data_IF_731749978127
#
_entry.id   IF_731749978127
#
_cell.length_a   1.000
_cell.length_b   1.000
_cell.length_c   1.000
_cell.angle_alpha   90.00
_cell.angle_beta   90.00
_cell.angle_gamma   90.00
#
_symmetry.space_group_name_H-M   'P 1'
#
loop_
_entity.id
_entity.type
_entity.pdbx_description
1 polymer ?
#
# COMPACT_ATOMS: atom_id res chain seq x y z
N UNK A 1 64.11 -3.31 38.01
CA UNK A 1 62.86 -2.99 38.14
C UNK A 1 62.57 -1.64 37.20
N UNK A 2 61.40 -1.29 36.67
CA UNK A 2 60.93 -2.26 35.47
C UNK A 2 59.85 -1.37 34.47
N UNK A 3 60.56 -1.21 33.58
CA UNK A 3 60.23 -0.12 32.16
C UNK A 3 58.91 -0.87 31.72
N UNK A 4 57.96 -0.63 31.85
CA UNK A 4 56.37 -1.06 31.44
C UNK A 4 56.64 -0.69 29.83
N UNK A 5 56.67 -1.32 28.87
CA UNK A 5 56.49 -1.25 27.51
C UNK A 5 54.54 -0.95 27.54
N UNK A 6 54.68 0.35 27.04
CA UNK A 6 52.73 0.37 26.60
C UNK A 6 53.36 -0.16 24.42
N UNK A 7 52.18 -1.05 24.48
CA UNK A 7 52.03 -1.72 23.63
C UNK A 7 50.95 -0.97 23.10
N UNK A 8 51.58 -0.22 22.16
CA UNK A 8 50.66 0.61 20.90
C UNK A 8 50.17 -0.71 20.28
N UNK A 9 49.01 -0.96 20.33
CA UNK A 9 47.86 -1.77 19.62
C UNK A 9 47.67 -1.24 17.94
N UNK A 10 48.22 -1.01 17.40
CA UNK A 10 47.87 -1.04 16.05
C UNK A 10 46.66 -1.15 15.33
N UNK A 11 45.66 -0.48 16.06
CA UNK A 11 44.58 -0.46 15.68
C UNK A 11 43.88 -0.28 14.10
N UNK A 12 44.39 -1.09 12.99
CA UNK A 12 43.96 -0.87 12.08
C UNK A 12 42.88 -1.75 12.14
N UNK A 13 41.72 -0.82 11.94
CA UNK A 13 40.40 -1.11 11.67
C UNK A 13 40.47 -1.76 10.46
N UNK A 14 39.71 -3.15 10.53
CA UNK A 14 39.84 -3.94 9.19
C UNK A 14 38.97 -3.26 8.52
N UNK A 15 39.81 -3.08 6.97
CA UNK A 15 39.32 -2.40 5.92
C UNK A 15 38.01 -3.05 5.44
N UNK A 16 37.03 -2.21 5.66
CA UNK A 16 35.87 -2.70 5.02
C UNK A 16 35.27 -3.51 4.30
N UNK A 17 35.23 -4.83 3.94
CA UNK A 17 34.72 -6.10 3.24
C UNK A 17 34.87 -5.65 1.45
N UNK A 18 35.04 -5.61 0.32
CA UNK A 18 34.79 -5.63 -0.67
C UNK A 18 33.31 -5.53 -0.95
N UNK A 19 32.21 -6.28 -0.47
CA UNK A 19 30.79 -6.31 -0.23
C UNK A 19 30.17 -4.72 0.14
N UNK A 20 30.73 -4.33 1.28
CA UNK A 20 30.16 -3.15 1.33
C UNK A 20 30.91 -1.57 0.60
N UNK A 21 31.53 -1.59 -0.04
CA UNK A 21 31.85 -0.83 -1.06
C UNK A 21 31.17 -0.82 -2.44
N UNK A 22 30.96 -2.21 -2.71
CA UNK A 22 30.17 -1.91 -3.92
C UNK A 22 29.32 -1.06 -5.21
N UNK A 23 28.23 -0.90 -3.70
CA UNK A 23 27.15 0.08 -4.19
C UNK A 23 26.74 1.06 -2.83
N UNK A 24 27.96 1.79 -2.28
CA UNK A 24 27.78 2.92 -1.26
C UNK A 24 26.29 3.84 -1.36
N UNK A 25 25.60 3.79 0.24
CA UNK A 25 24.35 4.34 -0.26
C UNK A 25 23.47 3.85 -0.54
N UNK A 26 23.15 2.91 -1.23
CA UNK A 26 21.58 2.45 -1.95
C UNK A 26 20.68 1.68 -1.01
N UNK A 27 21.72 1.74 0.51
CA UNK A 27 20.60 1.56 1.37
C UNK A 27 19.66 2.74 1.98
N UNK A 28 19.98 3.58 1.98
CA UNK A 28 19.67 4.73 2.60
C UNK A 28 18.57 5.18 1.53
N UNK A 29 18.69 5.37 0.03
CA UNK A 29 17.99 5.49 -1.00
C UNK A 29 16.70 4.24 -0.99
N UNK A 30 17.07 3.62 -1.11
CA UNK A 30 15.95 2.00 -1.03
C UNK A 30 15.20 2.33 0.18
N UNK A 31 15.75 2.57 1.48
CA UNK A 31 15.00 2.71 2.32
C UNK A 31 14.03 3.79 2.19
N UNK A 32 14.22 4.83 1.74
CA UNK A 32 13.72 6.22 1.53
C UNK A 32 12.40 6.08 0.31
N UNK A 33 12.99 5.21 -0.44
CA UNK A 33 12.13 4.59 -0.98
C UNK A 33 10.81 4.03 -0.89
N UNK A 34 11.21 3.40 0.21
CA UNK A 34 9.87 1.77 0.47
C UNK A 34 8.90 3.09 1.50
N UNK A 35 9.74 3.70 2.22
CA UNK A 35 9.26 4.58 3.25
C UNK A 35 7.92 5.78 2.35
N UNK A 36 8.37 6.26 1.53
CA UNK A 36 7.82 7.17 0.42
C UNK A 36 6.55 6.36 -0.07
N UNK A 37 6.78 4.88 -0.75
CA UNK A 37 5.63 3.74 -1.56
C UNK A 37 4.68 3.46 -0.22
N UNK A 38 5.34 3.23 1.01
CA UNK A 38 4.36 3.09 2.08
C UNK A 38 3.19 4.30 2.52
N UNK A 39 3.79 5.52 2.42
CA UNK A 39 2.92 6.47 3.13
C UNK A 39 2.16 6.79 1.15
N UNK A 40 2.65 6.70 0.02
CA UNK A 40 1.62 6.49 -0.67
C UNK A 40 0.84 6.11 -0.97
N UNK A 41 1.13 4.47 -0.45
CA UNK A 41 -0.22 3.30 0.12
C UNK A 41 -0.78 3.94 1.20
N UNK A 42 -0.88 4.31 2.04
CA UNK A 42 -1.76 4.94 3.26
C UNK A 42 -2.98 5.87 2.65
N UNK A 43 -1.92 7.15 1.88
CA UNK A 43 -2.88 8.00 1.39
C UNK A 43 -3.84 7.69 0.32
N UNK A 44 -3.58 6.82 -0.76
CA UNK A 44 -4.18 5.91 -1.54
C UNK A 44 -5.13 5.34 -0.95
N UNK A 45 -4.82 3.97 0.17
CA UNK A 45 -5.87 3.52 0.92
C UNK A 45 -7.04 4.72 1.20
N UNK A 46 -6.64 5.43 2.35
CA UNK A 46 -7.57 6.60 2.46
C UNK A 46 -8.62 7.88 1.86
N UNK A 47 -7.75 7.45 0.63
CA UNK A 47 -8.71 7.81 -0.70
C UNK A 47 -9.70 7.05 -1.45
N UNK A 48 -9.67 5.75 -0.54
CA UNK A 48 -10.67 4.63 -1.36
C UNK A 48 -11.85 5.01 0.01
N UNK A 49 -12.70 4.45 -0.50
CA UNK A 49 -14.07 4.41 0.33
C UNK A 49 -13.03 2.53 1.03
N UNK A 50 -13.50 2.79 2.16
CA UNK A 50 -13.21 1.53 2.83
C UNK A 50 -14.45 0.58 3.77
N UNK A 51 -15.92 0.98 2.75
CA UNK A 51 -16.83 0.36 3.13
C UNK A 51 -17.12 0.23 4.69
N UNK A 52 -16.69 1.37 5.59
CA UNK A 52 -16.72 1.16 6.87
C UNK A 52 -15.71 0.09 7.62
N UNK A 53 -14.84 -0.90 6.63
CA UNK A 53 -14.07 -1.78 7.29
C UNK A 53 -12.95 -1.72 8.00
N UNK A 54 -12.25 -1.66 9.01
CA UNK A 54 -11.31 -1.53 9.25
C UNK A 54 -11.07 -0.64 10.48
N UNK A 55 -9.53 -0.07 11.18
CA UNK A 55 -9.42 0.54 12.24
C UNK A 55 -9.73 2.22 12.12
N UNK A 56 -10.38 2.68 11.18
CA UNK A 56 -10.58 3.68 10.62
C UNK A 56 -9.13 4.55 10.11
N UNK A 57 -8.99 5.46 9.04
CA UNK A 57 -7.71 5.59 8.29
C UNK A 57 -7.19 6.77 9.40
N UNK A 58 -7.24 7.35 9.86
CA UNK A 58 -6.32 8.05 11.23
C UNK A 58 -5.34 6.86 11.95
N UNK A 59 -6.29 6.05 12.51
CA UNK A 59 -5.59 5.23 13.70
C UNK A 59 -4.60 3.96 12.93
N UNK A 60 -4.83 3.51 11.48
CA UNK A 60 -3.76 2.81 10.22
C UNK A 60 -2.62 3.44 10.11
N UNK A 61 -2.79 4.30 9.77
CA UNK A 61 -1.68 5.27 9.51
C UNK A 61 -0.61 6.07 11.05
N UNK A 62 -1.33 6.39 12.27
CA UNK A 62 -0.37 6.68 13.09
C UNK A 62 0.25 5.37 14.01
N UNK A 63 -0.55 3.85 13.52
CA UNK A 63 0.32 2.66 14.33
C UNK A 63 1.75 2.50 12.60
N UNK A 64 1.13 2.88 11.49
CA UNK A 64 2.47 3.10 10.34
C UNK A 64 3.44 3.62 10.55
N UNK A 65 2.62 4.90 11.07
CA UNK A 65 3.95 6.18 11.27
C UNK A 65 4.71 6.29 12.81
N UNK A 66 4.08 5.12 13.52
CA UNK A 66 4.90 5.04 14.84
C UNK A 66 5.70 3.80 15.01
N UNK A 67 5.24 2.84 14.81
CA UNK A 67 5.92 1.49 15.09
C UNK A 67 6.40 1.08 13.65
N UNK A 68 6.11 1.41 12.40
CA UNK A 68 6.69 0.84 11.39
C UNK A 68 8.04 2.01 10.61
N UNK A 69 7.54 3.15 10.64
CA UNK A 69 7.99 3.97 10.11
C UNK A 69 9.79 4.17 9.79
N UNK A 70 10.36 3.85 10.95
CA UNK A 70 12.07 3.71 11.54
C UNK A 70 12.90 2.70 10.92
N UNK A 71 12.41 1.96 11.17
CA UNK A 71 12.70 0.44 11.29
C UNK A 71 12.76 -0.28 10.00
N UNK A 72 11.28 -0.74 9.80
CA UNK A 72 10.87 -1.25 9.11
C UNK A 72 11.19 -0.94 6.96
N UNK A 73 11.21 0.29 6.96
CA UNK A 73 11.36 0.74 5.65
C UNK A 73 13.12 0.65 5.69
N UNK A 74 13.69 1.00 6.76
CA UNK A 74 15.03 0.93 6.44
C UNK A 74 15.71 -0.39 6.58
N UNK A 75 14.92 -1.76 7.02
CA UNK A 75 15.74 -2.94 7.09
C UNK A 75 15.00 -3.28 5.67
N UNK A 76 14.02 -3.19 5.07
CA UNK A 76 13.74 -3.68 3.57
C UNK A 76 14.17 -2.86 2.52
N UNK A 77 15.03 -1.23 2.52
CA UNK A 77 15.71 -0.77 2.03
C UNK A 77 17.32 -1.24 1.61
N UNK A 78 18.04 -1.69 2.85
CA UNK A 78 18.97 -2.62 3.20
C UNK A 78 18.54 -3.92 2.42
N UNK A 79 17.57 -4.83 2.48
CA UNK A 79 17.55 -5.97 1.91
C UNK A 79 17.64 -6.38 0.27
N UNK A 80 16.42 -4.33 0.38
CA UNK A 80 16.42 -4.27 -1.31
C UNK A 80 17.72 -4.17 -2.06
N UNK A 81 18.77 -3.39 -1.41
CA UNK A 81 20.56 -3.26 -2.10
C UNK A 81 21.19 -4.50 -1.60
N UNK A 82 20.69 -5.41 -0.91
CA UNK A 82 21.58 -6.58 -0.80
C UNK A 82 21.24 -7.56 -1.93
N UNK A 83 20.21 -7.51 -1.98
CA UNK A 83 19.27 -8.48 -2.73
C UNK A 83 19.83 -8.30 -4.82
N UNK A 84 19.57 -6.73 -4.67
CA UNK A 84 19.29 -6.24 -5.61
C UNK A 84 20.40 -5.23 -6.64
N UNK A 85 20.73 -4.18 -5.61
CA UNK A 85 22.08 -2.87 -6.29
C UNK A 85 22.83 -3.41 -5.94
N UNK A 86 23.29 -3.66 -5.04
CA UNK A 86 25.04 -4.91 -4.53
C UNK A 86 25.22 -5.71 -5.74
N UNK A 87 24.16 -6.77 -6.19
CA UNK A 87 24.84 -7.88 -6.67
C UNK A 87 24.72 -7.13 -8.70
N UNK A 88 23.68 -6.57 -8.80
CA UNK A 88 23.63 -5.74 -9.98
C UNK A 88 24.71 -5.06 -10.16
N UNK A 89 25.82 -4.17 -9.04
CA UNK A 89 26.93 -3.53 -9.54
C UNK A 89 28.17 -4.48 -9.39
N UNK A 90 28.36 -5.65 -8.81
CA UNK A 90 29.41 -5.91 -8.55
C UNK A 90 29.18 -7.26 -9.97
N UNK A 91 28.40 -7.55 -10.86
CA UNK A 91 27.79 -8.38 -11.77
C UNK A 91 28.26 -7.61 -12.85
N UNK A 92 28.04 -6.17 -13.26
CA UNK A 92 28.33 -5.36 -13.93
C UNK A 92 29.86 -5.04 -14.02
N UNK A 93 30.66 -4.95 -12.89
CA UNK A 93 32.17 -4.50 -12.35
C UNK A 93 32.98 -5.99 -13.58
N UNK A 94 32.52 -7.47 -13.13
CA UNK A 94 33.26 -9.01 -13.43
C UNK A 94 32.66 -8.88 -14.44
N UNK A 95 31.38 -8.08 -15.54
CA UNK A 95 31.23 -8.48 -16.64
C UNK A 95 31.47 -7.97 -17.62
N UNK A 96 32.51 -6.48 -16.70
CA UNK A 96 33.01 -5.40 -17.37
C UNK A 96 34.82 -5.61 -17.63
N UNK A 97 34.86 -6.33 -17.10
CA UNK A 97 36.04 -6.85 -16.80
C UNK A 97 36.75 -8.18 -18.01
N UNK A 98 35.37 -8.66 -18.43
CA UNK A 98 35.39 -9.72 -19.19
C UNK A 98 34.76 -9.20 -20.48
N UNK A 99 34.41 -8.65 -20.74
CA UNK A 99 33.84 -7.79 -22.08
C UNK A 99 33.27 -6.32 -22.35
N UNK A 100 34.64 -5.71 -23.13
CA UNK A 100 34.25 -4.66 -23.27
C UNK A 100 33.07 -3.62 -23.55
N UNK A 101 31.87 -3.74 -23.06
CA UNK A 101 30.64 -3.10 -23.12
C UNK A 101 30.98 -1.49 -22.42
N UNK A 102 30.53 -0.99 -22.66
CA UNK A 102 30.07 0.61 -22.52
C UNK A 102 29.08 0.06 -20.90
N UNK A 103 29.00 1.04 -19.85
CA UNK A 103 28.58 0.81 -18.58
C UNK A 103 27.05 0.90 -18.91
N UNK A 104 26.62 1.68 -19.55
CA UNK A 104 25.40 2.46 -19.81
C UNK A 104 24.33 1.18 -20.44
N UNK A 105 25.30 0.03 -20.91
CA UNK A 105 24.50 -1.36 -21.34
C UNK A 105 24.50 -2.20 -20.53
N UNK A 106 25.54 -2.55 -19.59
CA UNK A 106 25.79 -3.67 -19.06
C UNK A 106 24.94 -3.26 -17.42
N UNK A 107 25.07 -2.00 -16.67
CA UNK A 107 24.38 -1.90 -15.63
C UNK A 107 22.62 -2.35 -15.71
N UNK A 108 22.39 -1.34 -16.79
CA UNK A 108 20.67 -1.70 -16.76
C UNK A 108 20.39 -3.41 -17.57
N UNK A 109 21.20 -4.05 -18.48
CA UNK A 109 21.19 -5.25 -18.30
C UNK A 109 21.18 -6.40 -17.15
N UNK A 110 22.11 -6.30 -16.61
CA UNK A 110 21.80 -6.99 -15.10
C UNK A 110 20.64 -6.67 -14.28
N UNK A 111 20.73 -5.45 -13.91
CA UNK A 111 19.30 -4.92 -13.33
C UNK A 111 18.49 -5.59 -13.98
N UNK A 112 17.86 -5.28 -15.07
CA UNK A 112 16.70 -6.15 -15.91
C UNK A 112 16.70 -7.87 -15.45
N UNK A 113 17.80 -8.18 -15.47
CA UNK A 113 17.98 -9.79 -15.36
C UNK A 113 17.90 -10.44 -14.14
N UNK A 114 18.43 -9.61 -13.09
CA UNK A 114 18.00 -9.71 -11.59
C UNK A 114 17.12 -9.47 -10.89
N UNK A 115 16.15 -8.26 -11.59
CA UNK A 115 14.84 -7.99 -11.32
C UNK A 115 13.93 -9.23 -11.82
N UNK A 116 13.98 -9.71 -12.88
CA UNK A 116 13.17 -10.80 -13.83
C UNK A 116 13.26 -12.00 -12.84
N UNK A 117 14.67 -12.47 -12.47
CA UNK A 117 14.42 -13.60 -11.31
C UNK A 117 14.13 -13.29 -10.20
N UNK A 118 13.90 -11.84 -9.62
CA UNK A 118 13.67 -11.95 -8.05
C UNK A 118 12.35 -11.78 -8.20
N UNK A 119 11.66 -11.46 -9.69
CA UNK A 119 9.80 -11.48 -9.87
C UNK A 119 8.94 -12.63 -9.94
N UNK A 120 10.29 -13.75 -10.01
CA UNK A 120 9.87 -15.17 -9.81
C UNK A 120 8.79 -15.37 -8.31
N UNK A 121 9.40 -15.63 -7.00
CA UNK A 121 8.99 -15.48 -6.38
C UNK A 121 7.96 -14.63 -5.64
N UNK A 122 7.25 -13.77 -6.37
CA UNK A 122 6.06 -13.37 -5.52
C UNK A 122 5.31 -13.58 -6.90
N UNK A 123 5.45 -13.81 -7.98
CA UNK A 123 4.69 -14.13 -9.40
C UNK A 123 4.08 -15.83 -8.68
N UNK A 124 5.29 -17.02 -8.57
CA UNK A 124 4.81 -17.68 -7.80
C UNK A 124 3.97 -17.94 -6.42
N UNK A 125 4.53 -17.96 -5.80
CA UNK A 125 4.40 -17.27 -4.00
C UNK A 125 2.63 -16.65 -4.15
N UNK A 126 2.48 -15.51 -4.62
CA UNK A 126 1.53 -14.67 -4.10
C UNK A 126 0.68 -14.55 -5.80
N UNK A 127 0.68 -15.16 -6.65
CA UNK A 127 0.07 -15.30 -7.58
C UNK A 127 -0.22 -14.03 -8.34
N UNK A 128 1.10 -13.27 -8.46
CA UNK A 128 0.48 -10.95 -8.78
C UNK A 128 1.45 -11.45 -10.08
N UNK A 129 0.44 -10.83 -11.10
CA UNK A 129 0.97 -10.92 -12.47
C UNK A 129 2.61 -10.50 -12.83
N UNK A 130 3.35 -11.48 -12.98
CA UNK A 130 4.91 -11.72 -13.09
C UNK A 130 5.56 -10.27 -14.16
N UNK A 131 5.16 -10.06 -15.13
CA UNK A 131 5.00 -8.51 -15.72
C UNK A 131 5.56 -7.64 -14.71
N UNK A 132 3.91 -7.13 -14.56
CA UNK A 132 4.36 -6.40 -12.94
C UNK A 132 5.08 -6.24 -12.34
N UNK A 133 5.33 -7.43 -11.26
CA UNK A 133 6.19 -7.37 -10.45
C UNK A 133 7.68 -7.28 -10.75
N UNK A 134 7.81 -7.92 -11.79
CA UNK A 134 9.43 -7.76 -12.76
C UNK A 134 9.41 -5.51 -12.93
N UNK A 135 8.69 -5.06 -13.54
CA UNK A 135 8.45 -3.67 -13.94
C UNK A 135 9.00 -3.12 -12.95
N UNK A 136 7.99 -3.34 -11.69
CA UNK A 136 8.11 -2.50 -10.45
C UNK A 136 9.54 -2.92 -9.31
N UNK A 137 10.21 -4.18 -9.51
CA UNK A 137 11.38 -4.63 -9.40
C UNK A 137 12.19 -3.66 -10.17
N UNK A 138 12.36 -3.50 -11.17
CA UNK A 138 13.24 -3.27 -12.05
C UNK A 138 13.13 -1.51 -11.44
N UNK A 139 12.03 -1.20 -11.82
CA UNK A 139 12.24 0.43 -11.67
C UNK A 139 12.77 1.19 -10.02
N UNK A 140 12.26 -0.03 -9.01
CA UNK A 140 12.76 0.30 -7.56
C UNK A 140 14.23 0.87 -7.79
N UNK A 141 15.03 -0.50 -8.71
CA UNK A 141 15.91 -0.16 -8.43
C UNK A 141 17.20 0.52 -8.95
N UNK A 142 16.37 1.48 -10.22
CA UNK A 142 17.29 2.24 -10.72
C UNK A 142 17.51 3.94 -9.87
N UNK A 143 16.78 4.38 -8.93
CA UNK A 143 16.95 5.48 -7.86
C UNK A 143 18.55 4.97 -7.31
N UNK A 144 18.00 3.44 -6.27
CA UNK A 144 19.42 2.86 -5.79
C UNK A 144 20.66 3.25 -6.49
N UNK A 145 20.92 2.51 -7.46
CA UNK A 145 21.78 2.57 -8.81
C UNK A 145 22.43 4.01 -9.18
N UNK A 146 21.33 4.60 -9.59
CA UNK A 146 21.96 6.21 -9.84
C UNK A 146 22.61 6.84 -8.65
N UNK A 147 22.02 6.74 -7.40
CA UNK A 147 22.68 7.58 -6.14
C UNK A 147 23.81 7.15 -6.09
N UNK A 148 23.95 5.69 -6.18
CA UNK A 148 25.47 4.82 -5.66
C UNK A 148 26.39 5.58 -6.59
N UNK A 149 25.89 5.69 -8.28
CA UNK A 149 26.83 6.08 -9.49
C UNK A 149 27.38 7.69 -9.10
N UNK A 150 26.51 8.41 -8.44
CA UNK A 150 26.67 10.01 -8.10
C UNK A 150 27.92 10.02 -6.70
N UNK A 151 27.07 9.53 -5.67
CA UNK A 151 27.80 9.20 -4.84
C UNK A 151 29.29 8.86 -5.27
N UNK A 152 29.41 8.22 -5.91
CA UNK A 152 30.65 7.54 -5.86
C UNK A 152 31.78 8.40 -6.59
N UNK A 153 30.93 9.04 -8.01
CA UNK A 153 31.87 10.16 -8.57
C UNK A 153 31.54 11.38 -7.73
N UNK A 154 31.13 11.75 -6.89
CA UNK A 154 31.36 12.92 -5.86
C UNK A 154 32.49 12.56 -4.67
N UNK A 155 33.09 10.99 -4.68
CA UNK A 155 33.99 10.47 -3.76
C UNK A 155 33.58 11.03 -2.21
N UNK A 156 31.73 11.38 -2.21
CA UNK A 156 31.47 11.44 -0.96
C UNK A 156 31.87 10.79 0.59
N UNK A 157 32.56 11.09 1.46
CA UNK A 157 32.61 10.17 2.76
C UNK A 157 31.01 9.60 3.29
N UNK A 158 31.33 8.57 3.40
CA UNK A 158 30.65 7.61 4.27
C UNK A 158 29.51 8.42 5.37
N UNK A 159 30.01 9.29 6.42
CA UNK A 159 28.78 10.49 6.92
C UNK A 159 28.21 11.29 5.91
N UNK A 160 29.06 11.37 5.16
CA UNK A 160 28.17 12.88 4.13
C UNK A 160 26.90 11.85 3.02
N UNK A 161 27.13 10.82 2.91
CA UNK A 161 26.23 9.74 2.20
C UNK A 161 25.23 9.79 2.99
N UNK A 162 25.12 9.45 4.41
CA UNK A 162 24.06 9.00 5.39
C UNK A 162 23.26 10.47 5.34
N UNK A 163 24.09 11.26 5.33
CA UNK A 163 23.41 13.15 6.00
C UNK A 163 22.52 13.24 4.37
N UNK A 164 22.99 13.11 3.26
CA UNK A 164 22.27 13.67 2.14
C UNK A 164 21.03 12.56 2.11
N UNK A 165 21.19 10.91 2.48
CA UNK A 165 20.30 10.57 2.50
C UNK A 165 19.26 10.37 3.25
N UNK A 166 19.57 10.74 4.39
CA UNK A 166 18.44 10.62 5.14
C UNK A 166 17.72 12.33 5.04
N UNK A 167 18.71 13.78 4.67
CA UNK A 167 17.81 14.58 4.84
C UNK A 167 16.83 14.85 3.37
N UNK A 168 17.27 14.02 1.97
CA UNK A 168 16.16 13.96 1.03
C UNK A 168 15.21 13.38 1.74
N UNK A 169 15.36 11.90 1.64
CA UNK A 169 14.50 10.88 2.31
C UNK A 169 13.60 11.83 3.23
N UNK A 170 14.33 12.52 4.80
CA UNK A 170 13.83 13.58 5.40
C UNK A 170 12.18 14.25 4.78
N UNK A 171 13.36 15.10 3.81
CA UNK A 171 12.75 16.57 3.48
C UNK A 171 11.46 15.42 2.33
N UNK A 172 11.37 14.89 1.64
CA UNK A 172 10.24 14.05 0.78
C UNK A 172 9.44 13.40 1.83
N UNK A 173 9.86 13.27 2.88
CA UNK A 173 8.58 12.61 4.29
C UNK A 173 7.90 13.47 4.30
N UNK A 174 8.79 14.35 4.66
CA UNK A 174 8.08 16.06 5.33
C UNK A 174 7.34 16.20 4.39
N UNK A 175 7.24 16.29 2.95
CA UNK A 175 6.64 17.14 2.21
C UNK A 175 5.18 16.28 1.86
N UNK A 176 5.06 15.00 1.42
CA UNK A 176 4.00 13.91 1.75
C UNK A 176 3.26 13.91 2.52
N UNK A 177 3.89 14.11 4.19
CA UNK A 177 3.21 13.99 4.87
C UNK A 177 2.36 15.76 5.30
N UNK A 178 3.26 16.45 5.08
CA UNK A 178 2.62 18.12 5.21
C UNK A 178 1.63 17.61 3.80
N UNK A 179 1.71 17.23 2.91
CA UNK A 179 0.29 17.14 1.20
C UNK A 179 -0.61 16.08 2.30
N UNK A 180 -0.52 14.88 2.76
CA UNK A 180 -1.81 14.29 3.15
C UNK A 180 -2.27 14.81 4.33
N UNK A 181 -1.97 15.79 5.12
CA UNK A 181 -2.66 16.27 6.58
C UNK A 181 -3.05 17.64 6.01
N UNK A 182 -2.59 18.40 5.36
CA UNK A 182 -3.11 19.83 4.80
C UNK A 182 -3.93 19.74 3.71
N UNK A 183 -3.53 18.55 2.79
CA UNK A 183 -4.34 18.33 1.24
C UNK A 183 -5.83 19.00 1.76
N UNK A 184 -6.57 17.54 2.81
CA UNK A 184 -7.96 17.73 3.32
C UNK A 184 -8.14 19.01 3.44
N UNK A 185 -7.43 19.58 4.30
CA UNK A 185 -7.87 21.38 4.69
C UNK A 185 -7.80 22.61 3.50
N UNK A 186 -6.84 22.65 2.74
CA UNK A 186 -6.99 23.45 1.43
C UNK A 186 -7.94 22.53 0.45
N UNK A 187 -8.57 21.83 0.59
CA UNK A 187 -9.36 20.76 -0.78
C UNK A 187 -8.78 20.27 -1.81
N UNK A 188 -7.20 19.93 -1.79
CA UNK A 188 -6.19 19.80 -2.62
C UNK A 188 -6.45 17.75 -2.74
N UNK A 189 -6.82 17.76 -1.64
CA UNK A 189 -7.52 16.10 -1.21
C UNK A 189 -8.27 15.88 -1.14
N UNK A 190 -9.75 15.59 -1.91
CA UNK A 190 -10.92 15.68 -1.36
C UNK A 190 -11.31 14.14 -0.56
N UNK A 191 -11.04 13.96 0.84
CA UNK A 191 -11.33 12.98 1.65
C UNK A 191 -12.77 12.46 0.87
N UNK A 192 -12.77 10.86 0.65
CA UNK A 192 -13.54 10.25 0.01
C UNK A 192 -15.29 10.70 0.68
N UNK A 193 -16.44 10.89 0.43
CA UNK A 193 -17.59 11.16 0.99
C UNK A 193 -18.62 10.48 0.10
N UNK A 194 -19.28 9.59 0.51
CA UNK A 194 -19.58 8.69 0.27
C UNK A 194 -21.49 9.76 -0.94
N UNK A 195 -21.59 9.70 -2.07
CA UNK A 195 -23.04 9.98 -2.36
C UNK A 195 -24.23 10.52 -1.68
N UNK A 196 -24.72 11.15 -1.52
CA UNK A 196 -25.99 11.66 -1.23
C UNK A 196 -26.50 11.80 -2.18
N UNK A 197 -28.05 10.72 -2.53
CA UNK A 197 -28.63 10.47 -3.51
C UNK A 197 -30.09 10.87 -3.52
N UNK A 198 -30.60 10.92 -2.04
CA UNK A 198 -31.48 11.54 -1.20
C UNK A 198 -32.63 10.20 -1.83
N UNK A 199 -33.86 9.94 -1.09
CA UNK A 199 -34.65 9.07 -0.90
C UNK A 199 -35.28 8.24 -2.41
N UNK A 200 -35.60 9.34 -3.41
CA UNK A 200 -35.58 8.75 -4.32
C UNK A 200 -34.52 7.82 -5.31
N UNK A 201 -33.59 8.21 -4.82
CA UNK A 201 -32.21 7.94 -5.26
C UNK A 201 -32.05 6.69 -5.04
N UNK A 202 -32.48 5.98 -4.35
CA UNK A 202 -32.59 4.77 -3.85
C UNK A 202 -33.62 3.34 -4.53
N UNK A 203 -34.48 3.90 -5.08
CA UNK A 203 -35.30 3.28 -6.29
C UNK A 203 -34.68 2.71 -7.71
N UNK A 204 -35.07 1.53 -7.84
CA UNK A 204 -34.93 0.80 -9.20
C UNK A 204 -33.89 -0.54 -8.44
N UNK A 205 -33.53 -1.45 -9.19
CA UNK A 205 -32.69 -2.64 -9.10
C UNK A 205 -31.09 -2.44 -9.09
N UNK A 206 -30.99 -3.45 -7.69
CA UNK A 206 -29.55 -3.29 -7.15
C UNK A 206 -28.76 -4.79 -7.18
N UNK A 207 -27.73 -4.70 -8.39
CA UNK A 207 -27.26 -6.42 -8.78
C UNK A 207 -25.57 -6.54 -8.29
N UNK A 208 -25.58 -7.39 -7.72
CA UNK A 208 -23.81 -7.99 -7.47
C UNK A 208 -23.47 -8.50 -6.42
N UNK A 209 -22.70 -9.33 -6.46
CA UNK A 209 -22.13 -10.82 -5.92
C UNK A 209 -23.00 -11.77 -5.81
N UNK A 210 -23.70 -11.87 -6.58
CA UNK A 210 -24.89 -12.92 -7.42
C UNK A 210 -26.19 -12.96 -6.35
N UNK A 211 -26.12 -11.81 -5.70
CA UNK A 211 -27.48 -10.66 -5.70
C UNK A 211 -28.21 -9.76 -5.87
N UNK A 212 -29.70 -10.12 -5.96
CA UNK A 212 -30.12 -8.72 -6.75
C UNK A 212 -31.22 -8.27 -5.32
N UNK A 213 -31.57 -7.09 -5.43
CA UNK A 213 -32.41 -5.82 -4.64
C UNK A 213 -33.08 -5.15 -5.67
N UNK A 214 -34.11 -5.34 -5.45
CA UNK A 214 -35.56 -4.62 -5.84
C UNK A 214 -35.93 -3.33 -4.86
N UNK A 215 -35.97 -2.20 -4.81
CA UNK A 215 -36.24 -1.07 -3.92
C UNK A 215 -37.53 -0.45 -4.63
N UNK A 216 -38.71 -0.93 -4.62
CA UNK A 216 -39.79 0.19 -5.22
C UNK A 216 -40.34 1.07 -4.04
N UNK A 217 -40.70 2.20 -5.31
CA UNK A 217 -40.96 4.11 -4.74
C UNK A 217 -42.11 3.72 -3.43
N UNK A 218 -43.08 2.85 -3.62
CA UNK A 218 -44.13 2.29 -2.42
C UNK A 218 -43.40 1.85 -1.45
N UNK A 219 -42.20 1.93 -1.43
CA UNK A 219 -41.75 0.91 0.33
C UNK A 219 -41.52 -0.06 -0.02
N UNK A 220 -41.81 -1.06 -0.88
CA UNK A 220 -41.57 -2.76 -1.08
C UNK A 220 -40.87 -2.83 -1.82
N UNK A 221 -39.54 -3.80 -1.31
CA UNK A 221 -38.24 -4.43 -1.32
C UNK A 221 -38.50 -6.17 -1.73
N UNK A 222 -38.08 -6.83 -3.02
CA UNK A 222 -37.36 -7.99 -3.18
C UNK A 222 -36.19 -7.70 -3.16
N UNK A 223 -36.13 -9.26 -2.31
CA UNK A 223 -34.73 -9.69 -2.57
C UNK A 223 -34.26 -11.07 -2.96
N UNK A 224 -33.17 -11.26 -3.90
CA UNK A 224 -32.71 -12.45 -4.26
C UNK A 224 -31.13 -13.17 -3.97
N UNK A 225 -30.89 -13.51 -2.93
CA UNK A 225 -29.78 -14.20 -2.50
C UNK A 225 -28.61 -13.30 -1.81
N UNK A 226 -29.56 -12.10 -1.09
CA UNK A 226 -28.99 -11.19 -0.14
C UNK A 226 -28.20 -12.26 0.82
N UNK A 227 -26.81 -11.37 0.63
CA UNK A 227 -25.54 -12.40 1.85
C UNK A 227 -26.90 -11.20 3.18
N UNK A 228 -26.20 -12.20 4.54
CA UNK A 228 -26.84 -11.49 5.52
C UNK A 228 -25.97 -12.36 6.92
N UNK A 229 -26.28 -11.56 8.02
CA UNK A 229 -25.00 -12.75 8.42
C UNK A 229 -26.15 -13.25 9.81
N UNK A 230 -26.32 -14.93 9.85
CA UNK A 230 -27.27 -15.68 10.81
C UNK A 230 -26.44 -15.36 12.21
N UNK A 231 -27.34 -16.51 13.18
CA UNK A 231 -26.60 -16.29 14.65
C UNK A 231 -25.10 -16.70 14.37
N UNK A 232 -24.23 -16.34 15.40
CA UNK A 232 -22.93 -17.00 14.79
C UNK A 232 -21.70 -16.54 14.09
N UNK A 233 -22.26 -15.57 13.88
CA UNK A 233 -21.49 -14.90 12.28
C UNK A 233 -21.43 -16.07 11.33
N UNK A 234 -22.35 -16.65 11.17
CA UNK A 234 -22.31 -17.22 9.97
C UNK A 234 -23.45 -16.58 8.76
N UNK A 235 -21.98 -16.95 7.26
CA UNK A 235 -22.71 -16.22 6.06
C UNK A 235 -23.97 -17.18 5.72
N UNK A 236 -25.17 -16.59 5.73
CA UNK A 236 -26.53 -16.94 5.10
C UNK A 236 -26.95 -16.20 4.06
N UNK A 237 -27.63 -16.45 2.91
CA UNK A 237 -28.80 -16.14 1.44
C UNK A 237 -30.15 -16.07 1.81
N UNK A 238 -30.53 -14.99 1.82
CA UNK A 238 -32.07 -15.41 1.79
C UNK A 238 -32.83 -14.57 0.50
N UNK A 239 -33.82 -15.23 0.63
CA UNK A 239 -34.95 -14.38 -0.91
C UNK A 239 -36.27 -14.41 -0.01
N UNK A 240 -36.49 -13.19 -0.68
CA UNK A 240 -38.15 -13.03 -0.47
C UNK A 240 -38.68 -11.50 -0.85
N UNK A 241 -39.50 -11.43 0.17
CA UNK A 241 -40.52 -9.92 -0.59
C UNK A 241 -40.85 -9.27 1.19
N UNK A 242 -40.39 -8.14 1.19
CA UNK A 242 -40.70 -7.17 2.33
C UNK A 242 -40.89 -5.64 1.99
N UNK A 243 -40.13 -4.85 3.35
CA UNK A 243 -40.64 -3.52 2.88
C UNK A 243 -38.75 -2.78 2.86
N UNK A 244 -38.69 -1.70 2.68
CA UNK A 244 -37.52 -1.12 2.67
C UNK A 244 -38.01 0.35 3.02
N UNK A 245 -37.13 1.30 3.82
CA UNK A 245 -36.66 2.75 4.18
C UNK A 245 -36.09 3.44 3.86
N UNK A 246 -35.75 4.50 3.46
CA UNK A 246 -34.30 5.25 3.36
C UNK A 246 -33.70 5.52 5.23
N UNK A 247 -32.33 5.43 5.11
CA UNK A 247 -32.19 5.60 6.48
C UNK A 247 -31.24 7.09 6.17
N UNK A 248 -31.37 8.19 6.72
CA UNK A 248 -30.83 9.23 6.74
C UNK A 248 -29.30 8.90 7.42
N UNK A 249 -28.29 10.05 7.18
CA UNK A 249 -26.80 9.98 7.61
C UNK A 249 -27.11 10.38 9.18
N UNK A 250 -26.21 9.32 10.27
CA UNK A 250 -25.94 9.74 11.39
C UNK A 250 -24.11 10.24 11.53
N UNK A 251 -23.92 10.83 12.81
CA UNK A 251 -22.92 10.91 13.03
C UNK A 251 -21.26 9.21 12.84
N UNK A 252 -21.82 8.22 12.99
CA UNK A 252 -21.47 7.42 12.98
C UNK A 252 -21.80 6.11 11.92
N UNK A 253 -22.97 6.65 10.73
CA UNK A 253 -23.42 5.80 9.85
C UNK A 253 -23.94 6.39 8.71
N UNK A 254 -23.47 6.10 7.62
CA UNK A 254 -23.78 6.26 6.26
C UNK A 254 -25.24 6.66 5.86
N UNK A 255 -25.79 7.58 5.15
CA UNK A 255 -26.91 7.19 4.19
C UNK A 255 -27.03 5.99 3.51
N UNK A 256 -28.26 5.22 3.57
CA UNK A 256 -28.30 3.81 3.37
C UNK A 256 -29.98 3.82 3.11
N UNK A 257 -30.44 2.08 3.09
CA UNK A 257 -31.89 1.55 2.78
C UNK A 257 -31.85 0.94 4.62
N UNK A 258 -32.74 1.12 5.07
CA UNK A 258 -32.95 -0.26 5.86
C UNK A 258 -34.62 -1.39 5.21
N UNK A 259 -34.02 -2.84 5.36
CA UNK A 259 -34.29 -3.60 4.57
C UNK A 259 -35.45 -4.23 6.11
N UNK A 260 -36.84 -4.55 5.89
CA UNK A 260 -37.48 -5.57 6.70
C UNK A 260 -38.31 -6.63 5.83
N UNK A 261 -37.44 -7.73 5.73
CA UNK A 261 -37.64 -9.00 4.78
C UNK A 261 -37.64 -10.02 5.87
N UNK A 262 -38.77 -10.81 6.25
CA UNK A 262 -38.59 -12.03 7.25
C UNK A 262 -37.77 -13.18 6.72
N UNK A 263 -37.56 -13.26 5.62
CA UNK A 263 -36.27 -14.61 5.36
C UNK A 263 -34.76 -13.96 5.46
N UNK A 264 -34.79 -12.76 5.82
CA UNK A 264 -33.00 -12.52 6.22
C UNK A 264 -33.36 -11.71 7.70
N UNK A 265 -34.08 -12.40 8.31
CA UNK A 265 -34.00 -12.30 10.24
C UNK A 265 -32.94 -10.92 10.91
N UNK A 266 -31.97 -10.71 10.21
CA UNK A 266 -31.02 -9.51 10.97
C UNK A 266 -30.18 -8.77 9.77
N UNK A 267 -30.83 -9.00 8.75
CA UNK A 267 -30.10 -8.08 7.50
C UNK A 267 -29.73 -6.68 8.09
N UNK A 268 -29.11 -6.01 8.71
CA UNK A 268 -28.75 -4.81 9.10
C UNK A 268 -28.79 -3.56 8.27
N UNK A 269 -29.70 -3.41 6.99
CA UNK A 269 -29.55 -2.34 6.11
C UNK A 269 -28.07 -2.34 5.19
N UNK A 270 -28.44 -1.76 3.94
CA UNK A 270 -27.54 -1.48 3.23
C UNK A 270 -27.17 -0.31 3.16
N UNK A 271 -25.85 0.14 3.18
CA UNK A 271 -25.33 1.46 3.41
C UNK A 271 -24.85 1.99 1.67
N UNK A 272 -25.15 3.44 1.63
CA UNK A 272 -24.55 4.15 0.12
C UNK A 272 -23.32 4.36 0.30
N UNK A 273 -22.66 3.42 -0.89
CA UNK A 273 -20.86 3.70 -1.61
C UNK A 273 -20.89 4.45 -2.88
N UNK A 274 -19.71 4.10 -3.41
CA UNK A 274 -19.55 4.77 -4.90
C UNK A 274 -19.73 6.15 -5.25
N UNK A 275 -20.23 6.62 -6.31
CA UNK A 275 -20.30 7.77 -6.83
C UNK A 275 -21.46 8.07 -6.87
N UNK A 276 -21.94 9.47 -6.96
CA UNK A 276 -23.16 10.16 -7.59
C UNK A 276 -23.56 9.46 -9.01
N UNK A 277 -22.27 9.33 -10.34
CA UNK A 277 -23.05 8.58 -11.12
C UNK A 277 -22.94 7.02 -11.06
N UNK A 278 -22.16 6.80 -10.40
CA UNK A 278 -21.68 5.55 -10.59
C UNK A 278 -21.95 5.01 -8.61
N UNK A 279 -23.79 5.16 -8.28
CA UNK A 279 -23.55 4.63 -6.93
C UNK A 279 -23.61 3.12 -6.52
N UNK A 280 -23.67 2.84 -5.09
CA UNK A 280 -23.17 1.34 -4.78
C UNK A 280 -24.13 1.68 -3.81
N UNK A 281 -24.17 0.42 -3.23
CA UNK A 281 -25.12 -0.48 -2.31
C UNK A 281 -24.17 -1.69 -1.29
N UNK A 282 -23.54 -1.36 -0.42
CA UNK A 282 -22.99 -2.54 0.22
C UNK A 282 -23.56 -2.77 2.18
N UNK A 283 -23.15 -4.32 2.25
CA UNK A 283 -22.86 -4.06 3.71
C UNK A 283 -21.68 -5.22 3.65
N UNK A 284 -21.19 -4.73 5.56
CA UNK A 284 -20.12 -5.66 5.68
C UNK A 284 -20.33 -6.62 6.69
N UNK A 285 -20.01 -7.54 6.59
CA UNK A 285 -20.59 -8.79 6.73
C UNK A 285 -19.54 -9.45 7.63
N UNK A 286 -19.53 -9.90 9.10
CA UNK A 286 -18.86 -10.62 9.88
C UNK A 286 -18.02 -9.44 10.74
N UNK A 287 -16.53 -9.58 11.23
CA UNK A 287 -15.72 -8.69 12.16
C UNK A 287 -15.44 -7.73 11.15
N UNK A 288 -15.71 -6.49 11.83
CA UNK A 288 -15.64 -4.56 11.02
C UNK A 288 -14.10 -4.77 10.79
N UNK A 289 -13.11 -5.69 11.48
CA UNK A 289 -11.76 -4.81 10.92
C UNK A 289 -11.31 -6.14 10.39
N UNK A 290 -11.69 -7.39 9.57
CA UNK A 290 -11.25 -8.11 8.42
C UNK A 290 -12.69 -8.46 7.40
N UNK A 291 -13.76 -7.85 7.82
CA UNK A 291 -15.50 -8.42 7.22
C UNK A 291 -15.19 -8.59 5.15
N UNK A 292 -16.36 -9.09 5.34
CA UNK A 292 -16.82 -9.34 3.86
C UNK A 292 -17.72 -8.22 3.51
N UNK A 293 -17.11 -7.67 2.32
CA UNK A 293 -17.61 -6.14 2.17
C UNK A 293 -18.68 -7.09 0.78
N UNK A 294 -19.94 -6.95 0.65
CA UNK A 294 -21.04 -7.19 -0.46
C UNK A 294 -21.55 -5.82 -1.01
N UNK A 295 -21.27 -5.94 -2.14
CA UNK A 295 -21.60 -4.84 -2.80
C UNK A 295 -22.64 -5.13 -3.72
N UNK A 296 -23.82 -3.81 -4.28
CA UNK A 296 -24.54 -3.82 -5.48
C UNK A 296 -24.68 -2.41 -5.88
N UNK A 297 -24.63 -2.79 -7.14
CA UNK A 297 -24.68 -1.49 -8.27
C UNK A 297 -26.01 -1.43 -8.61
N UNK A 298 -26.15 -0.02 -8.75
CA UNK A 298 -27.69 -0.01 -9.89
C UNK A 298 -27.58 -0.45 -11.12
N UNK A 299 -28.24 -1.23 -11.91
CA UNK A 299 -28.86 -1.43 -12.65
C UNK A 299 -29.44 -0.81 -13.88
#
# INVERSE_FOLDING_TARGET
MGNESVGEGDGRAAAPGWWYTAAPGAEVVGAGQVLLAGIVQVVHTQSQDDYGAGYGGAFGALLFLCCCLPVAPFGLGVLHALLLTKPVALLSRATRCRIRLPRAVVVPGWLLVLSALAALAPAVLLDVPYVQCWAVIAASGVLPLLASVWFHRRRMAESARWKWGASVTGGLTALILAVAVLGPQSGWLAPYEAPELGSSGYVGTWKGDGATVVLHPDGRAEVTRLAYEAEHFDLARCTGTGTWRFRERQEYRREGVELDVKACDSADGLSVAGTRSHPELFTLLGDPDAGDVRRLRKG
#
